data_IF_198065402130
#
_entry.id   IF_198065402130
#
_cell.length_a   1.000
_cell.length_b   1.000
_cell.length_c   1.000
_cell.angle_alpha   90.00
_cell.angle_beta   90.00
_cell.angle_gamma   90.00
#
_symmetry.space_group_name_H-M   'P 1'
#
loop_
_entity.id
_entity.type
_entity.pdbx_description
1 polymer ?
#
# COMPACT_ATOMS: atom_id res chain seq x y z
N UNK A 1 2.36 -66.94 4.22
CA UNK A 1 3.82 -66.62 4.46
C UNK A 1 3.56 -64.97 4.26
N UNK A 2 3.50 -64.55 5.54
CA UNK A 2 3.15 -63.78 6.31
C UNK A 2 3.63 -62.13 5.87
N UNK A 3 2.86 -60.93 5.62
CA UNK A 3 2.66 -59.28 5.77
C UNK A 3 4.22 -59.03 6.47
N UNK A 4 4.63 -59.60 7.68
CA UNK A 4 5.90 -59.29 8.62
C UNK A 4 7.09 -59.56 8.24
N UNK A 5 6.95 -60.79 7.36
CA UNK A 5 8.94 -61.34 6.30
C UNK A 5 9.01 -60.39 5.41
N UNK A 6 8.35 -59.24 4.78
CA UNK A 6 8.55 -58.24 3.70
C UNK A 6 9.17 -57.46 4.46
N UNK A 7 8.59 -56.65 5.90
CA UNK A 7 9.10 -55.85 6.62
C UNK A 7 10.61 -56.18 6.87
N UNK A 8 10.97 -56.93 7.64
CA UNK A 8 12.15 -57.06 8.07
C UNK A 8 13.24 -57.42 6.75
N UNK A 9 12.68 -57.74 5.67
CA UNK A 9 14.29 -58.08 4.62
C UNK A 9 14.16 -56.32 4.20
N UNK A 10 13.41 -55.71 4.32
CA UNK A 10 13.72 -53.76 3.80
C UNK A 10 14.51 -52.93 4.97
N UNK A 11 14.29 -53.51 6.18
CA UNK A 11 15.16 -53.25 7.17
C UNK A 11 16.66 -53.54 7.63
N UNK A 12 16.67 -54.20 6.71
CA UNK A 12 18.12 -55.06 6.99
C UNK A 12 18.95 -54.63 5.75
N UNK A 13 18.55 -54.21 4.86
CA UNK A 13 19.38 -53.85 3.69
C UNK A 13 19.38 -52.17 3.86
N UNK A 14 18.99 -51.09 4.46
CA UNK A 14 19.01 -50.15 4.86
C UNK A 14 19.79 -49.69 6.30
N UNK A 15 20.24 -50.37 6.82
CA UNK A 15 20.86 -50.65 7.96
C UNK A 15 22.07 -51.01 7.38
N UNK A 16 22.25 -52.46 6.66
CA UNK A 16 23.48 -52.38 5.89
C UNK A 16 24.41 -51.41 5.03
N UNK A 17 23.03 -50.42 4.01
CA UNK A 17 24.14 -49.30 3.59
C UNK A 17 24.35 -48.15 4.63
N UNK A 18 23.41 -48.05 5.52
CA UNK A 18 24.08 -46.96 6.68
C UNK A 18 25.20 -47.77 6.98
N UNK A 19 25.69 -48.99 7.61
CA UNK A 19 26.84 -48.93 8.11
C UNK A 19 28.14 -48.96 6.83
N UNK A 20 27.71 -49.31 6.10
CA UNK A 20 28.79 -49.54 4.55
C UNK A 20 29.16 -48.37 4.17
N UNK A 21 28.29 -46.59 3.83
CA UNK A 21 28.21 -45.48 3.45
C UNK A 21 27.79 -44.04 3.88
N UNK A 22 28.55 -44.66 5.80
CA UNK A 22 28.08 -43.24 6.70
C UNK A 22 28.04 -42.04 6.52
N UNK A 23 29.40 -42.01 5.84
CA UNK A 23 29.51 -40.50 5.11
C UNK A 23 28.45 -39.92 3.96
N UNK A 24 27.79 -40.54 3.18
CA UNK A 24 26.91 -40.80 2.19
C UNK A 24 25.32 -40.28 2.69
N UNK A 25 25.25 -40.96 4.16
CA UNK A 25 23.83 -41.22 4.62
C UNK A 25 24.57 -39.56 5.26
N UNK A 26 25.18 -39.31 6.05
CA UNK A 26 25.50 -37.71 6.87
C UNK A 26 25.37 -37.04 5.76
N UNK A 27 25.68 -37.15 4.37
CA UNK A 27 26.07 -35.71 3.84
C UNK A 27 24.71 -35.65 3.24
N UNK A 28 23.87 -36.81 2.49
CA UNK A 28 22.91 -36.76 2.36
C UNK A 28 21.44 -36.41 3.28
N UNK A 29 21.57 -36.42 4.48
CA UNK A 29 20.55 -35.78 5.13
C UNK A 29 21.01 -34.32 6.18
N UNK A 30 22.21 -33.95 5.97
CA UNK A 30 22.68 -32.65 5.99
C UNK A 30 22.29 -31.36 4.53
N UNK A 31 22.15 -32.31 3.45
CA UNK A 31 21.25 -31.39 2.27
C UNK A 31 20.59 -31.60 2.55
N UNK A 32 19.62 -32.29 2.76
CA UNK A 32 18.14 -32.24 3.08
C UNK A 32 17.49 -31.10 4.04
N UNK A 33 18.24 -31.50 5.40
CA UNK A 33 18.52 -30.37 6.28
C UNK A 33 18.40 -28.50 5.95
N UNK A 34 19.77 -28.76 5.38
CA UNK A 34 19.79 -27.16 4.63
C UNK A 34 18.67 -26.69 3.48
N UNK A 35 18.81 -28.03 2.56
CA UNK A 35 17.28 -27.42 1.92
C UNK A 35 15.90 -26.88 2.46
N UNK A 36 15.64 -27.83 3.45
CA UNK A 36 14.14 -27.74 4.14
C UNK A 36 14.81 -25.90 4.91
N UNK A 37 15.73 -25.76 5.68
CA UNK A 37 15.93 -24.79 6.47
C UNK A 37 16.20 -23.95 5.19
N UNK A 38 16.82 -23.31 4.39
CA UNK A 38 16.68 -23.10 3.02
C UNK A 38 14.71 -22.13 2.58
N UNK A 39 14.77 -23.33 2.44
CA UNK A 39 13.31 -23.24 1.84
C UNK A 39 12.24 -22.89 2.85
N UNK A 40 11.96 -23.10 4.41
CA UNK A 40 11.61 -22.55 5.32
C UNK A 40 11.74 -21.07 5.48
N UNK A 41 13.18 -20.55 5.60
CA UNK A 41 13.50 -19.07 5.89
C UNK A 41 13.01 -18.49 4.77
N UNK A 42 12.91 -18.79 3.18
CA UNK A 42 12.64 -17.90 1.92
C UNK A 42 11.12 -18.00 2.42
N UNK A 43 10.45 -19.20 2.67
CA UNK A 43 9.09 -18.93 2.76
C UNK A 43 8.26 -18.09 4.04
N UNK A 44 8.88 -17.31 5.15
CA UNK A 44 8.77 -17.18 5.72
C UNK A 44 9.63 -15.59 5.83
N UNK A 45 10.41 -15.21 5.28
CA UNK A 45 10.63 -14.35 4.61
C UNK A 45 9.90 -13.07 3.83
N UNK A 46 9.21 -14.00 2.79
CA UNK A 46 7.86 -13.39 2.56
C UNK A 46 6.85 -12.99 2.44
N UNK A 47 6.49 -13.58 4.01
CA UNK A 47 5.46 -13.26 4.43
C UNK A 47 5.74 -12.06 5.56
N UNK A 48 6.86 -12.00 6.14
CA UNK A 48 7.21 -10.62 6.78
C UNK A 48 7.39 -9.50 5.98
N UNK A 49 7.98 -9.35 4.63
CA UNK A 49 8.09 -8.29 4.05
C UNK A 49 6.69 -8.25 3.53
N UNK A 50 5.71 -8.83 3.18
CA UNK A 50 4.69 -8.36 2.50
C UNK A 50 3.61 -7.90 3.47
N UNK A 51 4.09 -8.23 5.17
CA UNK A 51 3.04 -7.74 5.94
C UNK A 51 3.67 -6.81 6.98
N UNK A 52 4.85 -6.37 6.28
CA UNK A 52 5.39 -5.01 6.96
C UNK A 52 5.63 -3.97 5.93
N UNK A 53 5.23 -4.38 4.70
CA UNK A 53 5.38 -3.41 3.49
C UNK A 53 4.07 -2.90 3.72
N UNK A 54 2.97 -3.71 4.08
CA UNK A 54 1.23 -3.52 4.35
C UNK A 54 0.85 -2.56 5.55
N UNK A 55 1.89 -3.09 6.59
CA UNK A 55 1.42 -1.96 8.19
C UNK A 55 2.07 -0.88 7.66
N UNK A 56 3.56 -0.47 7.20
CA UNK A 56 3.78 0.78 6.26
C UNK A 56 3.03 1.48 5.80
N UNK A 57 2.16 1.14 4.74
CA UNK A 57 1.41 1.33 3.54
C UNK A 57 0.35 1.71 4.29
N UNK A 58 -0.47 1.35 5.59
CA UNK A 58 -1.34 1.68 6.40
C UNK A 58 -0.95 2.89 7.23
N UNK A 59 0.25 2.75 7.73
CA UNK A 59 0.64 3.89 8.85
C UNK A 59 0.93 5.22 7.98
N UNK A 60 1.05 4.96 6.85
CA UNK A 60 1.52 6.25 6.07
C UNK A 60 0.18 7.13 5.29
N UNK A 61 -0.65 6.25 5.16
CA UNK A 61 -1.99 6.04 4.46
C UNK A 61 -2.85 7.14 5.90
N UNK A 62 -3.20 6.74 7.46
CA UNK A 62 -3.57 7.17 8.04
C UNK A 62 -2.41 8.33 8.95
N UNK A 63 -1.40 8.37 8.63
CA UNK A 63 -1.05 9.79 8.89
C UNK A 63 -1.19 10.71 7.51
N UNK A 64 -1.42 10.74 6.64
CA UNK A 64 -1.64 11.57 5.72
C UNK A 64 -2.85 12.00 5.93
N UNK A 65 -4.16 10.94 5.91
CA UNK A 65 -5.59 11.35 6.42
C UNK A 65 -5.52 12.25 7.40
N UNK A 66 -4.87 11.87 8.74
CA UNK A 66 -5.02 12.79 10.27
C UNK A 66 -3.78 14.32 9.65
N UNK A 67 -3.56 14.46 9.06
CA UNK A 67 -3.03 15.84 8.45
C UNK A 67 -3.80 16.56 7.31
N UNK A 68 -4.51 15.56 6.94
CA UNK A 68 -5.40 16.53 6.03
C UNK A 68 -6.80 17.03 6.47
N UNK A 69 -7.25 16.43 7.64
CA UNK A 69 -8.84 16.38 8.38
C UNK A 69 -7.73 17.20 9.54
N UNK A 70 -6.54 17.20 10.27
CA UNK A 70 -5.99 18.32 11.03
C UNK A 70 -6.54 19.13 10.15
N UNK A 71 -5.90 19.95 9.18
CA UNK A 71 -5.42 21.03 8.27
C UNK A 71 -7.43 21.68 7.75
N UNK A 72 -7.70 20.60 7.63
CA UNK A 72 -9.44 21.00 6.98
C UNK A 72 -10.11 21.26 8.02
N UNK A 73 -10.28 21.13 9.36
CA UNK A 73 -10.94 21.11 10.68
C UNK A 73 -9.97 22.56 11.06
N UNK A 74 -8.76 22.58 11.59
CA UNK A 74 -8.45 23.27 12.20
C UNK A 74 -7.55 24.85 11.65
N UNK A 75 -7.01 24.61 10.38
CA UNK A 75 -6.41 25.49 9.55
C UNK A 75 -6.74 26.39 8.73
N UNK A 76 -7.42 25.50 7.41
CA UNK A 76 -8.41 26.42 7.22
C UNK A 76 -9.49 27.51 7.62
N UNK A 77 -10.52 26.84 8.46
CA UNK A 77 -11.20 27.88 8.96
C UNK A 77 -10.27 28.76 9.43
N UNK A 78 -9.40 29.10 10.08
CA UNK A 78 -8.49 29.80 10.88
C UNK A 78 -7.94 31.23 10.14
N UNK A 79 -7.27 30.33 8.59
CA UNK A 79 -7.04 31.09 7.82
C UNK A 79 -7.83 31.83 7.04
N UNK A 80 -8.91 31.70 7.02
CA UNK A 80 -9.87 31.72 6.07
C UNK A 80 -10.48 33.36 7.08
N UNK A 81 -10.28 33.28 8.62
CA UNK A 81 -10.87 34.33 9.24
C UNK A 81 -9.78 35.37 9.62
N UNK A 82 -8.81 34.64 9.11
CA UNK A 82 -7.65 36.08 8.65
C UNK A 82 -7.33 36.71 7.54
N UNK A 83 -8.90 36.35 6.75
CA UNK A 83 -8.65 36.42 5.80
C UNK A 83 -8.14 36.40 4.16
N UNK A 84 -7.45 34.96 4.70
CA UNK A 84 -7.24 34.42 3.47
C UNK A 84 -8.03 33.54 2.49
N UNK A 85 -7.74 33.41 1.18
CA UNK A 85 -8.77 32.37 0.31
C UNK A 85 -8.07 31.21 0.50
N UNK A 86 -8.96 29.73 -0.13
CA UNK A 86 -8.90 28.88 -0.25
C UNK A 86 -8.80 28.62 -1.73
N UNK A 87 -8.03 27.87 -2.82
CA UNK A 87 -7.64 27.79 -3.71
C UNK A 87 -6.64 26.60 -4.27
N UNK A 88 -7.42 26.02 -5.24
CA UNK A 88 -6.39 24.68 -5.72
C UNK A 88 -5.27 25.75 -7.01
N UNK A 89 -5.14 26.77 -7.08
CA UNK A 89 -4.02 27.59 -7.97
C UNK A 89 -3.26 28.73 -6.80
N UNK A 90 -3.28 28.04 -5.16
CA UNK A 90 -3.16 29.00 -4.49
C UNK A 90 -1.50 29.45 -4.33
N UNK A 91 -0.41 28.97 -5.30
CA UNK A 91 0.86 29.98 -5.51
C UNK A 91 0.43 30.66 -6.79
N UNK A 92 -0.43 31.03 -7.06
CA UNK A 92 -0.68 32.27 -7.42
C UNK A 92 -0.77 33.86 -6.33
N UNK A 93 -0.85 33.37 -5.30
CA UNK A 93 -1.41 34.56 -4.73
C UNK A 93 -0.62 34.06 -3.15
N UNK A 94 -0.11 34.96 -3.08
CA UNK A 94 0.82 35.34 -0.96
C UNK A 94 -0.66 35.02 -0.05
N UNK A 95 -1.99 35.39 -0.72
CA UNK A 95 -2.68 35.08 0.30
C UNK A 95 -4.04 33.83 0.51
N UNK A 96 -3.71 33.28 -0.53
CA UNK A 96 -4.15 31.92 -0.90
C UNK A 96 -3.57 31.20 0.08
N UNK A 97 -4.41 30.10 0.34
CA UNK A 97 -3.57 28.49 1.13
C UNK A 97 -4.35 27.38 0.23
N UNK A 98 -4.16 26.14 -0.07
CA UNK A 98 -4.75 25.10 -0.96
C UNK A 98 -5.52 24.68 -0.36
N UNK A 99 -7.00 24.05 -1.35
CA UNK A 99 -7.47 23.20 -0.77
C UNK A 99 -6.48 21.97 0.08
N UNK A 100 -7.62 21.54 0.93
CA UNK A 100 -6.86 19.84 1.69
C UNK A 100 -6.31 19.01 1.31
N UNK A 101 -7.32 18.71 -0.21
CA UNK A 101 -6.80 17.64 -1.12
C UNK A 101 -5.75 18.07 -1.99
N UNK A 102 -5.50 19.48 -2.25
CA UNK A 102 -4.51 20.36 -3.13
C UNK A 102 -3.45 20.15 -1.70
N UNK A 103 -3.43 20.24 -1.10
CA UNK A 103 -1.90 20.69 0.00
C UNK A 103 -1.58 18.71 0.01
N UNK A 104 -2.55 17.32 0.20
CA UNK A 104 -2.06 16.43 0.36
C UNK A 104 -1.08 15.64 -1.29
N UNK A 105 -2.22 16.25 -2.17
CA UNK A 105 -1.09 15.90 -3.85
C UNK A 105 0.16 16.52 -4.16
N UNK A 106 0.16 17.90 -3.55
CA UNK A 106 1.42 18.89 -3.40
C UNK A 106 2.91 17.90 -2.65
N UNK A 107 2.30 17.74 -1.43
CA UNK A 107 3.27 16.77 -0.82
C UNK A 107 3.32 15.47 -1.38
N UNK A 108 2.78 14.82 -2.07
CA UNK A 108 2.74 13.58 -2.94
C UNK A 108 3.97 13.95 -3.84
N UNK A 109 3.42 15.07 -4.75
CA UNK A 109 4.77 15.30 -5.20
C UNK A 109 5.97 15.71 -5.06
N UNK A 110 5.97 16.43 -3.86
CA UNK A 110 7.25 16.39 -3.05
C UNK A 110 8.25 15.37 -2.87
N UNK A 111 7.57 14.75 -2.24
CA UNK A 111 7.87 12.98 -1.46
C UNK A 111 8.73 12.26 -2.85
N UNK A 112 7.78 12.64 -4.20
CA UNK A 112 7.95 11.47 -5.59
C UNK A 112 9.35 12.37 -5.93
N UNK A 113 9.53 13.63 -5.92
CA UNK A 113 10.83 14.38 -6.49
C UNK A 113 11.57 13.90 -5.00
N UNK A 114 11.54 13.85 -4.13
CA UNK A 114 12.65 13.32 -3.30
C UNK A 114 12.91 12.17 -3.48
N UNK A 115 12.77 11.01 -4.27
CA UNK A 115 13.09 9.77 -4.15
C UNK A 115 12.59 8.44 -3.02
N UNK A 116 11.35 9.24 -2.30
CA UNK A 116 10.61 8.63 -1.64
C UNK A 116 10.43 6.69 -1.86
N UNK A 117 10.52 6.14 -1.07
CA UNK A 117 10.27 4.86 -1.27
C UNK A 117 9.06 4.30 -1.56
N UNK A 118 7.98 5.45 -1.41
CA UNK A 118 6.35 5.27 -1.48
C UNK A 118 5.66 5.97 -2.61
N UNK A 119 4.92 5.73 -3.14
CA UNK A 119 3.99 6.36 -3.86
C UNK A 119 2.51 6.52 -3.68
N UNK A 120 1.83 8.34 -3.75
CA UNK A 120 0.64 8.23 -3.21
C UNK A 120 0.04 9.20 -4.13
N UNK A 121 -1.59 8.58 -4.33
CA UNK A 121 -2.08 8.76 -5.49
C UNK A 121 -3.91 9.47 -4.97
N UNK A 122 -4.13 10.39 -5.44
CA UNK A 122 -5.74 10.40 -5.23
C UNK A 122 -6.82 10.58 -6.41
N UNK A 123 -7.78 9.63 -6.71
CA UNK A 123 -8.67 9.84 -7.38
C UNK A 123 -9.89 9.47 -7.25
N UNK A 124 -11.18 10.24 -8.34
CA UNK A 124 -12.00 10.36 -7.70
C UNK A 124 -13.19 10.06 -8.90
N UNK A 125 -14.11 8.84 -8.73
CA UNK A 125 -15.37 9.19 -10.00
C UNK A 125 -15.55 10.62 -10.55
N UNK A 126 -15.84 11.53 -9.21
CA UNK A 126 -15.96 12.70 -9.82
C UNK A 126 -15.25 13.90 -9.94
N UNK A 127 -14.08 13.74 -10.24
CA UNK A 127 -12.71 15.03 -10.41
C UNK A 127 -13.43 16.24 -10.61
N UNK A 128 -13.11 17.08 -9.60
CA UNK A 128 -13.11 18.77 -10.59
C UNK A 128 -12.32 19.14 -11.67
N UNK A 129 -12.75 20.19 -12.33
CA UNK A 129 -12.63 20.54 -13.66
C UNK A 129 -11.22 20.59 -13.77
N UNK A 130 -10.08 21.30 -12.80
CA UNK A 130 -8.95 21.60 -12.81
C UNK A 130 -7.98 20.67 -12.68
N UNK A 131 -8.60 18.88 -12.06
CA UNK A 131 -7.94 18.12 -11.94
C UNK A 131 -6.87 17.00 -13.43
N UNK A 132 -7.95 17.69 -14.79
CA UNK A 132 -7.36 16.68 -15.62
C UNK A 132 -8.26 15.71 -15.51
N UNK A 133 -8.05 15.42 -16.92
CA UNK A 133 -8.65 13.87 -17.54
C UNK A 133 -7.38 12.98 -17.03
N UNK A 134 -7.85 11.89 -15.54
CA UNK A 134 -7.26 10.65 -15.97
C UNK A 134 -7.30 9.31 -16.05
N UNK A 135 -6.60 9.04 -16.81
CA UNK A 135 -7.02 7.34 -17.11
C UNK A 135 -6.57 6.42 -15.92
N UNK A 136 -7.59 5.83 -15.31
CA UNK A 136 -6.89 5.23 -13.96
C UNK A 136 -6.62 3.78 -14.48
N UNK A 137 -6.06 3.07 -13.74
CA UNK A 137 -5.33 1.74 -14.39
C UNK A 137 -6.31 0.67 -13.83
N UNK A 138 -6.15 -0.51 -14.02
CA UNK A 138 -7.22 -1.24 -13.54
C UNK A 138 -6.79 -1.68 -11.96
N UNK A 139 -6.05 -1.54 -11.14
CA UNK A 139 -6.32 -1.43 -9.60
C UNK A 139 -7.03 -0.48 -9.35
N UNK A 140 -7.15 0.71 -9.92
CA UNK A 140 -7.69 2.07 -9.61
C UNK A 140 -9.19 1.86 -9.52
N UNK A 141 -9.53 1.52 -10.84
CA UNK A 141 -11.10 0.99 -11.56
C UNK A 141 -11.52 0.56 -10.53
N UNK A 142 -10.96 -1.14 -10.19
CA UNK A 142 -11.60 -2.24 -9.08
C UNK A 142 -11.40 -1.46 -7.72
N UNK A 143 -10.41 -0.68 -7.32
CA UNK A 143 -10.60 -0.11 -5.76
C UNK A 143 -12.12 0.93 -5.82
N UNK A 144 -11.84 1.63 -7.04
CA UNK A 144 -13.09 2.72 -6.69
C UNK A 144 -14.71 1.83 -7.06
N UNK A 145 -14.97 0.48 -7.60
CA UNK A 145 -16.36 -0.21 -8.00
C UNK A 145 -15.81 -0.55 -6.42
N UNK A 146 -14.86 -1.20 -5.40
CA UNK A 146 -15.51 -2.44 -4.20
C UNK A 146 -15.29 -1.28 -2.78
N UNK A 147 -14.93 0.02 -3.32
CA UNK A 147 -14.84 0.92 -2.08
C UNK A 147 -16.25 1.63 -1.87
N UNK A 148 -16.69 2.32 -3.31
CA UNK A 148 -17.86 2.52 -3.49
C UNK A 148 -18.97 1.57 -3.09
N UNK A 149 -19.84 2.40 -1.84
CA UNK A 149 -21.24 1.63 -1.52
C UNK A 149 -20.67 0.61 -1.18
N UNK A 150 -19.87 0.08 -0.67
CA UNK A 150 -19.52 -1.16 0.37
C UNK A 150 -19.23 -0.62 1.98
N UNK A 151 -18.88 -1.80 2.52
CA UNK A 151 -18.52 -1.70 3.63
C UNK A 151 -17.11 -1.79 4.08
N UNK A 152 -16.57 -2.36 2.75
CA UNK A 152 -14.66 -2.29 2.94
C UNK A 152 -14.31 -1.22 3.40
N UNK A 153 -13.10 -1.23 4.65
CA UNK A 153 -12.42 -0.53 4.71
C UNK A 153 -11.41 -0.02 3.94
N UNK A 154 -10.66 -0.65 3.09
CA UNK A 154 -9.61 -1.20 1.94
C UNK A 154 -9.57 -1.86 1.28
N UNK A 155 -8.61 -1.66 0.30
CA UNK A 155 -8.37 -2.33 -1.06
C UNK A 155 -7.02 -3.03 -1.19
N UNK A 156 -6.67 -4.23 -1.63
CA UNK A 156 -5.45 -4.40 -1.48
C UNK A 156 -5.12 -5.28 -2.38
N UNK A 157 -3.69 -5.11 -3.00
CA UNK A 157 -3.02 -5.90 -3.71
C UNK A 157 -1.89 -5.95 -4.02
N UNK A 158 -1.43 -7.30 -4.33
CA UNK A 158 0.03 -7.82 -4.23
C UNK A 158 0.49 -7.61 -6.21
N UNK A 159 1.20 -6.82 -6.27
CA UNK A 159 1.67 -6.79 -8.18
C UNK A 159 2.60 -6.74 -8.41
N UNK A 160 3.35 -6.73 -9.88
CA UNK A 160 4.14 -6.13 -10.21
C UNK A 160 3.50 -4.73 -10.90
N UNK A 161 4.51 -3.57 -9.96
CA UNK A 161 3.67 -2.20 -10.38
C UNK A 161 5.28 -1.57 -11.08
N UNK A 162 5.07 -1.05 -12.41
CA UNK A 162 6.05 -0.24 -13.23
C UNK A 162 7.87 -1.59 -12.67
N UNK A 163 7.64 -2.33 -12.94
CA UNK A 163 8.38 -3.76 -13.04
C UNK A 163 9.41 -3.78 -11.99
N UNK A 164 8.45 -3.39 -10.09
CA UNK A 164 8.31 -3.49 -9.22
C UNK A 164 7.26 -4.27 -8.34
N UNK A 165 7.82 -5.36 -7.59
CA UNK A 165 6.97 -6.28 -6.73
C UNK A 165 6.40 -5.51 -5.85
N UNK A 166 5.49 -5.05 -5.68
CA UNK A 166 4.63 -3.69 -4.63
C UNK A 166 3.80 -4.34 -4.57
N UNK A 167 3.16 -3.65 -2.46
CA UNK A 167 1.85 -4.15 -2.58
C UNK A 167 0.95 -2.67 -2.66
N UNK A 168 0.07 -2.46 -3.24
CA UNK A 168 -1.16 -1.51 -3.80
C UNK A 168 -2.25 -1.56 -2.15
N UNK A 169 -2.47 -0.35 -1.76
CA UNK A 169 -3.40 -0.36 -0.66
C UNK A 169 -4.21 0.86 -1.26
N UNK A 170 -5.51 0.26 -0.86
CA UNK A 170 -6.70 1.92 -1.35
C UNK A 170 -7.27 2.03 -0.10
N UNK A 171 -7.41 3.09 0.24
CA UNK A 171 -8.78 3.35 0.83
C UNK A 171 -9.81 4.26 0.84
N UNK A 172 -11.45 4.48 1.35
CA UNK A 172 -12.21 4.97 0.69
C UNK A 172 -11.84 6.70 1.71
N UNK A 173 -12.24 7.68 1.17
CA UNK A 173 -12.01 9.22 1.19
C UNK A 173 -13.20 9.45 1.72
N UNK A 174 -14.16 9.33 3.30
CA UNK A 174 -15.11 9.24 3.28
C UNK A 174 -15.50 11.40 3.84
N UNK A 175 -16.14 11.78 3.64
CA UNK A 175 -16.98 12.84 3.77
C UNK A 175 -17.42 13.01 5.05
N UNK A 176 -16.61 14.09 5.67
CA UNK A 176 -16.96 15.22 6.91
C UNK A 176 -18.22 16.27 6.23
N UNK A 177 -18.47 16.66 7.78
CA UNK A 177 -19.22 18.21 7.45
C UNK A 177 -18.51 18.96 6.34
N UNK A 178 -17.18 19.68 7.09
CA UNK A 178 -16.58 20.09 6.27
C UNK A 178 -16.50 20.28 5.19
N UNK A 179 -16.30 19.21 4.62
CA UNK A 179 -15.88 18.54 2.76
C UNK A 179 -17.14 18.55 2.57
N UNK A 180 -18.59 18.36 2.78
CA UNK A 180 -19.87 18.49 2.44
C UNK A 180 -19.97 19.74 2.26
N UNK A 181 -20.09 20.81 3.37
CA UNK A 181 -20.43 21.76 3.36
C UNK A 181 -19.36 22.97 2.09
N UNK A 182 -18.27 22.77 1.83
CA UNK A 182 -17.49 23.00 0.67
C UNK A 182 -17.63 22.60 -0.94
N UNK A 183 -17.99 21.13 -0.92
CA UNK A 183 -18.30 20.62 -1.72
C UNK A 183 -19.63 20.75 -3.16
N UNK A 184 -20.55 20.91 -1.46
CA UNK A 184 -22.08 20.95 -2.42
C UNK A 184 -22.20 22.53 -2.78
N UNK A 185 -21.60 23.77 -2.11
CA UNK A 185 -21.35 25.18 -2.20
C UNK A 185 -20.39 26.01 -3.29
N UNK A 186 -19.29 25.03 -3.61
CA UNK A 186 -18.38 25.44 -4.69
C UNK A 186 -18.90 25.57 -5.66
N UNK A 187 -18.75 26.35 -7.07
CA UNK A 187 -19.67 26.67 -7.98
C UNK A 187 -18.79 25.77 -9.05
N UNK A 188 -17.76 25.25 -9.17
CA UNK A 188 -16.96 23.78 -10.03
C UNK A 188 -17.20 22.91 -9.32
N UNK A 189 -18.64 22.36 -8.27
CA UNK A 189 -18.23 21.16 -7.99
C UNK A 189 -18.86 20.36 -8.88
N UNK A 190 -18.37 18.84 -9.63
CA UNK A 190 -18.58 18.16 -10.21
C UNK A 190 -20.35 17.58 -9.46
N UNK A 191 -20.54 17.60 -8.45
CA UNK A 191 -21.51 16.83 -7.64
C UNK A 191 -21.54 17.93 -6.02
N UNK A 192 -23.52 18.10 -6.14
CA UNK A 192 -23.59 19.03 -5.20
C UNK A 192 -24.72 18.49 -3.90
N UNK A 193 -24.79 17.12 -4.30
CA UNK A 193 -25.59 16.46 -3.09
C UNK A 193 -25.19 15.75 -1.84
N UNK A 194 -23.63 16.17 -1.91
CA UNK A 194 -23.35 15.07 -0.90
C UNK A 194 -23.65 14.84 0.01
N UNK A 195 -22.94 14.03 1.37
CA UNK A 195 -23.79 13.70 2.43
C UNK A 195 -22.79 13.54 3.26
N UNK A 196 -22.79 13.52 4.31
CA UNK A 196 -21.79 13.03 5.86
C UNK A 196 -21.72 11.67 5.82
N UNK A 197 -20.53 10.91 5.48
CA UNK A 197 -20.70 9.33 5.23
C UNK A 197 -20.26 9.25 3.65
N UNK A 198 -20.67 9.69 2.98
CA UNK A 198 -20.28 9.46 1.44
C UNK A 198 -18.70 9.76 1.19
N UNK A 199 -18.59 8.42 0.02
CA UNK A 199 -16.90 7.86 -0.03
C UNK A 199 -16.67 9.33 -1.84
N UNK A 200 -15.96 10.19 -1.26
CA UNK A 200 -15.51 11.43 -2.56
C UNK A 200 -14.89 10.75 -3.17
N UNK A 201 -13.95 10.26 -3.22
CA UNK A 201 -12.70 9.39 -4.01
C UNK A 201 -11.86 8.59 -2.83
N UNK A 202 -10.67 8.24 -3.37
CA UNK A 202 -9.84 7.26 -3.03
C UNK A 202 -8.88 7.41 -2.91
N UNK A 203 -8.29 7.53 -1.32
CA UNK A 203 -6.75 7.69 -1.42
C UNK A 203 -5.81 6.14 -1.31
N UNK A 204 -4.66 6.35 -2.32
CA UNK A 204 -4.01 5.20 -2.39
C UNK A 204 -2.88 5.54 -2.52
N UNK A 205 -1.81 3.95 -1.70
CA UNK A 205 -0.49 4.01 -1.08
C UNK A 205 -0.17 2.92 -2.62
N UNK A 206 1.04 2.91 -3.08
CA UNK A 206 1.88 2.44 -3.53
C UNK A 206 3.43 2.00 -2.82
N UNK A 207 3.85 0.75 -2.44
CA UNK A 207 5.35 0.33 -1.40
C UNK A 207 5.93 -0.25 -2.27
N UNK A 208 7.26 -0.64 -2.92
CA UNK A 208 7.20 -1.71 -3.41
C UNK A 208 8.02 -2.38 -2.31
N UNK A 209 7.96 -3.72 -2.70
CA UNK A 209 8.85 -4.50 -1.46
C UNK A 209 10.34 -4.50 -1.51
N UNK A 210 11.33 -4.52 -0.53
CA UNK A 210 12.22 -4.54 -0.41
C UNK A 210 12.90 -5.33 -1.35
N UNK A 211 13.55 -6.15 -2.36
CA UNK A 211 14.43 -7.13 -2.41
C UNK A 211 15.73 -7.34 -2.05
N UNK A 212 15.86 -8.56 -1.28
CA UNK A 212 16.31 -9.48 -0.42
C UNK A 212 17.88 -8.99 -0.83
N UNK A 213 18.37 -8.78 -2.22
CA UNK A 213 19.26 -8.26 -2.77
C UNK A 213 19.84 -6.73 -2.51
N UNK A 214 19.48 -6.13 -1.78
CA UNK A 214 19.41 -4.56 -2.09
C UNK A 214 19.55 -3.79 -1.04
N UNK A 215 19.26 -4.64 0.08
CA UNK A 215 19.58 -4.06 1.59
C UNK A 215 20.50 -3.76 2.11
N UNK A 216 21.97 -4.19 1.29
CA UNK A 216 23.33 -4.03 1.70
C UNK A 216 24.08 -3.02 0.90
N UNK A 217 23.74 -2.10 -0.14
CA UNK A 217 23.83 -1.40 -0.59
C UNK A 217 23.52 0.01 0.40
N UNK A 218 24.74 0.44 0.56
CA UNK A 218 24.75 1.93 1.62
C UNK A 218 23.67 3.06 0.61
N UNK A 219 22.70 3.62 0.87
CA UNK A 219 22.59 4.96 0.49
C UNK A 219 23.21 5.74 -0.24
N UNK A 220 22.82 6.36 -1.29
CA UNK A 220 23.92 7.47 -1.80
C UNK A 220 23.79 8.97 -0.68
N UNK A 221 24.73 9.19 -0.02
CA UNK A 221 25.24 10.49 0.58
C UNK A 221 24.43 11.62 -0.31
#
# INVERSE_FOLDING_TARGET
>A
MSRRQKIEGGTSLLTGYVVRKPFLVFSLYTAICVFALTALSWHHSKDIRESTALKAAEAYSQSVSAMRGFYSRHVVPRAQKAGATVSHDYKESDTTIPFPATLTIDLANELREKNSAFTFNFYSADPFPWRGERVLDQFERDALGKLNGTTADKYVRFENYKGRRSVRIAYPVVMGETCVSCHNTHPLSPRTDWKVGDIRGVQQITLPLADVGTSFLPLPG
#
